data_IF_392099711071
#
_entry.id   IF_392099711071
#
_cell.length_a   1.000
_cell.length_b   1.000
_cell.length_c   1.000
_cell.angle_alpha   90.00
_cell.angle_beta   90.00
_cell.angle_gamma   90.00
#
_symmetry.space_group_name_H-M   'P 1'
#
loop_
_entity.id
_entity.type
_entity.pdbx_description
1 polymer ?
#
# COMPACT_ATOMS: atom_id res chain seq x y z
N UNK A 1 -26.32 -16.73 15.53
CA UNK A 1 -24.45 -17.04 15.53
C UNK A 1 -24.19 -16.10 14.49
N UNK A 2 -23.35 -15.51 14.78
CA UNK A 2 -22.40 -14.57 14.39
C UNK A 2 -21.26 -15.22 13.39
N UNK A 3 -20.50 -15.10 12.62
CA UNK A 3 -19.69 -15.94 11.70
C UNK A 3 -18.49 -14.78 11.39
N UNK A 4 -17.87 -14.74 12.66
CA UNK A 4 -16.22 -14.19 12.40
C UNK A 4 -14.60 -14.87 12.18
N UNK A 5 -14.37 -14.39 10.58
CA UNK A 5 -13.29 -15.29 10.21
C UNK A 5 -13.14 -16.75 10.67
N UNK A 6 -14.21 -17.76 10.10
CA UNK A 6 -13.86 -18.93 10.10
C UNK A 6 -14.86 -19.54 11.35
N UNK A 7 -14.52 -18.73 12.40
CA UNK A 7 -15.15 -19.54 14.26
C UNK A 7 -16.41 -19.15 13.81
N UNK A 8 -17.09 -19.85 14.64
CA UNK A 8 -18.55 -19.39 15.46
C UNK A 8 -18.57 -18.82 17.27
N UNK A 9 -18.79 -17.65 17.11
CA UNK A 9 -19.15 -16.96 18.38
C UNK A 9 -20.68 -17.64 18.80
N UNK A 10 -20.44 -17.78 20.12
CA UNK A 10 -21.95 -18.22 20.83
C UNK A 10 -21.79 -17.33 21.81
N UNK A 11 -22.72 -16.57 22.00
CA UNK A 11 -22.96 -15.44 23.28
C UNK A 11 -23.93 -16.26 23.95
N UNK A 12 -24.03 -16.01 25.44
CA UNK A 12 -24.82 -16.30 26.48
C UNK A 12 -26.09 -15.44 26.12
N UNK A 13 -27.05 -16.33 26.89
CA UNK A 13 -28.79 -15.40 26.45
C UNK A 13 -28.50 -14.81 28.10
N UNK A 14 -28.35 -13.64 28.11
CA UNK A 14 -28.22 -12.92 29.04
C UNK A 14 -27.61 -11.46 28.71
N UNK A 15 -27.90 -10.46 29.87
CA UNK A 15 -27.47 -9.17 29.56
C UNK A 15 -25.80 -8.80 29.25
N UNK A 16 -24.83 -9.80 29.87
CA UNK A 16 -23.71 -9.87 29.22
C UNK A 16 -23.05 -10.58 28.13
N UNK A 17 -24.08 -11.30 27.56
CA UNK A 17 -24.23 -11.85 26.47
C UNK A 17 -24.62 -10.96 25.19
N UNK A 18 -25.73 -9.88 25.58
CA UNK A 18 -26.23 -8.75 24.69
C UNK A 18 -25.18 -7.73 24.48
N UNK A 19 -24.38 -7.46 25.52
CA UNK A 19 -23.14 -6.66 25.61
C UNK A 19 -22.02 -6.93 24.74
N UNK A 20 -21.91 -8.08 25.01
CA UNK A 20 -21.18 -8.80 24.31
C UNK A 20 -20.71 -9.07 22.61
N UNK A 21 -21.93 -9.31 22.65
CA UNK A 21 -22.95 -9.10 20.88
C UNK A 21 -22.72 -7.91 20.45
N UNK A 22 -23.52 -6.83 20.98
CA UNK A 22 -23.44 -5.46 20.61
C UNK A 22 -22.17 -5.23 19.97
N UNK A 23 -21.10 -5.62 21.11
CA UNK A 23 -19.55 -4.91 20.98
C UNK A 23 -18.84 -5.83 19.47
N UNK A 24 -18.80 -6.77 19.59
CA UNK A 24 -18.78 -7.74 18.46
C UNK A 24 -19.19 -6.98 16.99
N UNK A 25 -20.61 -6.89 16.86
CA UNK A 25 -21.29 -6.11 15.73
C UNK A 25 -20.52 -4.79 15.59
N UNK A 26 -20.27 -4.23 16.69
CA UNK A 26 -19.72 -2.72 16.46
C UNK A 26 -18.40 -3.08 15.79
N UNK A 27 -17.58 -3.83 16.05
CA UNK A 27 -16.26 -4.04 16.25
C UNK A 27 -16.14 -4.47 14.20
N UNK A 28 -16.80 -5.32 14.19
CA UNK A 28 -16.96 -5.71 12.94
C UNK A 28 -17.64 -4.49 11.87
N UNK A 29 -18.67 -4.11 11.83
CA UNK A 29 -18.49 -2.94 11.54
C UNK A 29 -17.53 -1.89 11.09
N UNK A 30 -17.33 -1.58 12.22
CA UNK A 30 -15.83 -0.57 12.23
C UNK A 30 -14.69 -1.69 10.78
N UNK A 31 -14.24 -2.12 11.10
CA UNK A 31 -13.36 -3.40 10.51
C UNK A 31 -14.00 -3.25 8.80
N UNK A 32 -15.19 -3.53 9.18
CA UNK A 32 -15.72 -3.38 7.18
C UNK A 32 -15.80 -1.79 6.67
N UNK A 33 -15.73 -0.71 7.74
CA UNK A 33 -15.38 0.63 7.39
C UNK A 33 -14.11 0.70 6.73
N UNK A 34 -13.17 0.14 7.40
CA UNK A 34 -12.05 0.33 7.14
C UNK A 34 -11.26 -0.14 6.49
N UNK A 35 -11.72 -1.58 6.01
CA UNK A 35 -11.62 -2.28 4.60
C UNK A 35 -12.37 -1.31 3.77
N UNK A 36 -13.27 -1.41 3.70
CA UNK A 36 -14.12 -0.16 2.00
C UNK A 36 -13.00 1.37 1.95
N UNK A 37 -12.69 1.97 3.16
CA UNK A 37 -11.86 2.70 3.10
C UNK A 37 -10.56 3.01 2.81
N UNK A 38 -9.75 2.04 2.98
CA UNK A 38 -8.99 1.08 2.22
C UNK A 38 -9.12 0.65 1.10
N UNK A 39 -9.26 0.25 0.47
CA UNK A 39 -10.06 -0.15 -1.05
C UNK A 39 -10.28 1.42 -1.78
N UNK A 40 -11.08 1.97 -1.04
CA UNK A 40 -11.59 3.59 -1.95
C UNK A 40 -10.12 3.93 -2.05
N UNK A 41 -9.18 4.68 -0.99
CA UNK A 41 -7.61 4.94 -0.68
C UNK A 41 -6.85 4.38 -1.86
N UNK A 42 -7.13 2.96 -1.81
CA UNK A 42 -5.80 2.21 -2.85
C UNK A 42 -6.53 2.41 -4.16
N UNK A 43 -7.73 2.38 -4.85
CA UNK A 43 -8.26 2.14 -5.83
C UNK A 43 -8.53 3.98 -6.97
N UNK A 44 -8.01 4.83 -5.75
CA UNK A 44 -7.96 6.28 -6.09
C UNK A 44 -6.52 6.65 -6.45
N UNK A 45 -5.46 5.90 -5.65
CA UNK A 45 -4.04 6.48 -5.65
C UNK A 45 -3.36 5.48 -7.16
N UNK A 46 -4.23 4.39 -7.58
CA UNK A 46 -3.74 4.19 -8.51
C UNK A 46 -4.29 4.59 -9.74
N UNK A 47 -5.84 5.48 -9.36
CA UNK A 47 -6.12 6.23 -10.77
C UNK A 47 -5.05 7.37 -10.87
N UNK A 48 -4.55 7.95 -9.65
CA UNK A 48 -3.39 9.64 -9.89
C UNK A 48 -2.08 8.55 -9.84
N UNK A 49 -1.89 7.40 -10.15
CA UNK A 49 -0.20 7.10 -10.40
C UNK A 49 -0.28 6.69 -11.69
N UNK A 50 -1.59 6.31 -12.20
CA UNK A 50 -1.85 5.59 -13.68
C UNK A 50 -2.06 6.99 -14.42
N UNK A 51 -2.84 7.95 -14.37
CA UNK A 51 -2.81 9.28 -14.29
C UNK A 51 -1.35 10.35 -14.69
N UNK A 52 0.00 9.76 -14.35
CA UNK A 52 0.98 10.48 -13.79
C UNK A 52 1.80 9.68 -14.60
N UNK A 53 1.08 8.67 -15.14
CA UNK A 53 2.60 7.76 -16.28
C UNK A 53 2.93 6.87 -15.50
N UNK A 54 2.28 6.05 -14.33
CA UNK A 54 3.39 5.00 -13.84
C UNK A 54 2.27 3.86 -12.71
N UNK A 55 2.17 3.33 -14.06
CA UNK A 55 1.82 1.90 -14.13
C UNK A 55 1.45 0.96 -13.01
N UNK A 56 0.15 0.72 -12.54
CA UNK A 56 1.01 -0.55 -11.79
C UNK A 56 1.19 -1.94 -12.03
N UNK A 57 2.40 -2.49 -11.99
CA UNK A 57 3.57 -3.90 -11.67
C UNK A 57 2.14 -4.87 -10.87
N UNK A 58 2.25 -4.81 -10.31
CA UNK A 58 2.00 -6.22 -8.92
C UNK A 58 1.18 -5.72 -7.56
N UNK A 59 0.86 -6.80 -6.68
CA UNK A 59 0.85 -6.36 -5.41
C UNK A 59 1.39 -8.05 -4.51
N UNK A 60 1.72 -7.25 -3.25
CA UNK A 60 1.54 -8.15 -2.37
C UNK A 60 1.13 -8.21 -0.89
N UNK A 61 0.51 -8.98 -0.32
CA UNK A 61 -0.35 -8.61 0.88
C UNK A 61 1.09 -9.32 2.07
N UNK A 62 1.12 -8.71 3.75
CA UNK A 62 1.70 -9.50 4.12
C UNK A 62 1.13 -9.09 5.77
N UNK A 63 2.09 -10.10 6.73
CA UNK A 63 1.96 -9.28 8.26
C UNK A 63 3.00 -9.10 8.68
N UNK A 64 3.32 -8.19 9.37
CA UNK A 64 4.34 -7.55 9.66
C UNK A 64 5.04 -7.95 10.88
N UNK A 65 6.36 -8.29 11.75
CA UNK A 65 5.90 -8.86 13.15
C UNK A 65 5.44 -8.21 14.27
N UNK A 66 5.11 -7.29 13.84
CA UNK A 66 3.92 -6.56 15.33
C UNK A 66 2.71 -7.13 14.87
N UNK A 67 2.31 -7.76 14.09
CA UNK A 67 0.95 -8.14 13.50
C UNK A 67 0.28 -7.55 12.86
N UNK A 68 0.56 -6.56 12.25
CA UNK A 68 0.07 -5.05 11.35
C UNK A 68 -0.23 -5.72 9.82
N UNK A 69 -1.09 -5.68 9.76
CA UNK A 69 -1.36 -6.42 8.26
C UNK A 69 -0.93 -5.51 7.13
N UNK A 70 -0.25 -5.73 5.82
CA UNK A 70 -0.51 -4.87 5.01
C UNK A 70 -0.42 -4.87 3.50
N UNK A 71 -0.97 -4.35 2.54
CA UNK A 71 -1.10 -4.50 1.28
C UNK A 71 0.54 -3.52 0.48
N UNK A 72 0.70 -4.27 -0.45
CA UNK A 72 2.06 -3.52 -1.15
C UNK A 72 1.39 -3.36 -2.65
N UNK A 73 1.55 -2.29 -3.29
CA UNK A 73 1.24 -2.11 -4.79
C UNK A 73 2.35 -1.68 -5.09
N UNK A 74 2.73 -2.14 -6.49
CA UNK A 74 4.05 -1.81 -6.86
C UNK A 74 3.50 -0.85 -8.49
N UNK A 75 4.42 -0.24 -8.73
CA UNK A 75 4.12 1.04 -9.38
C UNK A 75 5.56 1.33 -10.38
N UNK A 76 5.26 1.00 -12.05
CA UNK A 76 6.60 1.43 -12.78
C UNK A 76 6.89 2.57 -12.45
N UNK A 77 8.45 2.94 -12.61
CA UNK A 77 8.40 4.45 -12.17
C UNK A 77 9.72 4.76 -13.52
N UNK A 78 9.95 3.61 -14.07
CA UNK A 78 11.12 3.64 -15.33
C UNK A 78 12.51 3.55 -15.28
N UNK A 79 13.12 3.24 -16.49
CA UNK A 79 14.70 2.83 -16.22
C UNK A 79 15.13 1.63 -14.88
N UNK A 80 14.07 0.78 -14.63
CA UNK A 80 14.19 -0.74 -13.31
C UNK A 80 13.84 -0.13 -12.33
N UNK A 81 13.55 1.22 -12.23
CA UNK A 81 13.20 1.76 -11.12
C UNK A 81 11.62 1.53 -10.70
N UNK A 82 10.60 1.01 -9.04
CA UNK A 82 9.60 1.35 -9.20
C UNK A 82 9.45 1.98 -7.63
N UNK A 83 8.10 2.27 -7.74
CA UNK A 83 7.50 3.34 -6.04
C UNK A 83 6.65 2.28 -5.86
N UNK A 84 7.07 2.00 -4.50
CA UNK A 84 6.55 1.12 -3.66
C UNK A 84 5.16 1.35 -2.58
N UNK A 85 3.88 1.29 -2.70
CA UNK A 85 2.89 1.82 -1.87
C UNK A 85 2.86 0.48 -0.98
N UNK A 86 2.98 1.41 0.51
CA UNK A 86 2.05 0.41 1.68
C UNK A 86 1.46 0.86 2.32
N UNK A 87 -0.03 0.21 2.55
CA UNK A 87 -1.03 0.32 3.35
C UNK A 87 -1.19 -0.52 4.51
N UNK A 88 -0.77 0.39 5.32
CA UNK A 88 -0.74 -0.72 6.94
C UNK A 88 -2.53 -0.71 7.29
N UNK A 89 -2.40 -1.63 8.36
CA UNK A 89 -3.88 -1.70 8.51
C UNK A 89 -4.54 -0.79 9.52
N UNK A 90 -3.01 -0.41 9.97
CA UNK A 90 -3.47 0.81 10.97
C UNK A 90 -3.84 2.49 10.79
N UNK A 91 -3.90 2.57 9.02
CA UNK A 91 -4.36 3.65 8.27
C UNK A 91 -2.97 4.65 7.92
N UNK A 92 -1.62 4.03 8.29
CA UNK A 92 -0.35 4.39 7.59
C UNK A 92 -0.67 4.05 6.13
N UNK A 93 -0.12 5.19 5.65
CA UNK A 93 -0.08 4.79 3.87
C UNK A 93 1.77 5.61 3.49
N UNK A 94 2.32 4.57 3.40
CA UNK A 94 4.28 4.86 2.84
C UNK A 94 4.29 4.47 1.31
N UNK A 95 5.03 5.52 0.67
CA UNK A 95 5.64 5.74 -0.25
C UNK A 95 7.46 5.01 -0.32
N UNK A 96 7.68 3.87 -1.32
CA UNK A 96 8.97 3.92 -1.12
C UNK A 96 9.40 3.87 -2.65
N UNK A 97 10.35 4.47 -2.96
CA UNK A 97 11.45 3.86 -4.58
C UNK A 97 12.33 3.13 -4.34
N UNK A 98 12.42 1.98 -4.88
CA UNK A 98 13.56 1.66 -5.18
C UNK A 98 13.71 0.99 -6.53
N UNK A 99 15.31 0.28 -6.99
CA UNK A 99 15.07 -0.65 -7.96
C UNK A 99 15.20 -2.04 -7.81
N UNK A 100 14.08 -2.26 -9.01
CA UNK A 100 14.03 -3.54 -9.03
C UNK A 100 14.99 -4.78 -9.43
N UNK A 101 14.75 -5.60 -8.77
CA UNK A 101 15.52 -7.11 -8.85
C UNK A 101 14.97 -8.17 -8.83
N UNK A 102 15.21 -9.01 -9.36
CA UNK A 102 14.46 -10.72 -9.37
C UNK A 102 15.60 -11.77 -8.09
N UNK A 103 16.12 -10.74 -7.07
CA UNK A 103 16.85 -11.64 -5.55
C UNK A 103 16.86 -10.37 -4.46
N UNK A 104 16.91 -11.09 -3.37
CA UNK A 104 16.99 -10.21 -2.58
C UNK A 104 18.69 -9.60 -2.50
N UNK A 105 18.86 -8.37 -2.71
CA UNK A 105 20.43 -8.14 -2.19
C UNK A 105 20.33 -6.63 -1.40
N UNK A 106 21.20 -6.15 -1.08
CA UNK A 106 21.69 -5.11 -0.91
C UNK A 106 22.04 -3.67 -2.16
N UNK A 107 21.80 -2.92 -2.46
CA UNK A 107 22.22 -1.97 -3.75
C UNK A 107 23.63 -1.35 -3.71
N UNK A 108 24.60 -1.83 -3.88
CA UNK A 108 25.77 -1.08 -4.33
C UNK A 108 25.97 0.39 -3.67
N UNK A 109 27.11 0.78 -3.37
CA UNK A 109 27.67 2.18 -3.56
C UNK A 109 26.96 2.87 -4.76
N UNK A 110 27.44 2.67 -6.23
CA UNK A 110 26.53 3.10 -7.52
C UNK A 110 25.30 3.65 -7.19
N UNK A 111 24.80 2.00 -7.15
CA UNK A 111 23.15 1.84 -6.90
C UNK A 111 22.49 2.91 -6.54
N UNK A 112 22.92 2.70 -4.95
CA UNK A 112 22.77 3.90 -3.64
C UNK A 112 22.58 5.62 -4.01
N UNK A 113 23.90 5.89 -4.88
CA UNK A 113 24.24 7.25 -5.03
C UNK A 113 22.67 7.29 -6.57
N UNK A 114 22.64 7.13 -7.37
CA UNK A 114 21.55 6.52 -8.38
C UNK A 114 20.19 6.47 -7.73
N UNK A 115 20.44 5.80 -7.06
CA UNK A 115 18.68 5.92 -6.27
C UNK A 115 18.46 7.16 -5.61
N UNK A 116 19.01 7.97 -5.04
CA UNK A 116 18.88 9.32 -4.55
C UNK A 116 18.87 10.21 -4.58
N UNK A 117 19.43 10.11 -6.40
CA UNK A 117 19.01 11.00 -7.54
C UNK A 117 17.49 10.87 -7.49
N UNK A 118 17.10 9.79 -8.15
CA UNK A 118 16.22 9.01 -8.60
C UNK A 118 14.72 9.72 -7.35
N UNK A 119 15.04 9.20 -6.32
CA UNK A 119 14.20 9.68 -4.96
C UNK A 119 13.81 11.08 -5.03
N UNK A 120 14.82 12.02 -5.13
CA UNK A 120 15.47 13.23 -5.21
C UNK A 120 14.14 13.99 -5.94
N UNK A 121 13.74 13.28 -7.07
CA UNK A 121 13.51 13.78 -8.12
C UNK A 121 11.74 13.49 -7.86
N UNK A 122 11.97 12.32 -7.49
CA UNK A 122 10.21 11.93 -7.11
C UNK A 122 9.86 12.79 -6.21
N UNK A 123 10.56 13.31 -5.13
CA UNK A 123 9.61 13.92 -4.14
C UNK A 123 9.32 15.42 -4.48
N UNK A 124 9.74 15.64 -5.63
CA UNK A 124 9.63 16.79 -6.59
C UNK A 124 7.87 16.97 -6.94
N UNK A 125 7.55 15.24 -7.45
CA UNK A 125 6.06 15.01 -7.93
C UNK A 125 5.14 14.93 -6.88
N UNK A 126 5.67 14.75 -5.55
CA UNK A 126 4.92 13.84 -4.24
C UNK A 126 3.70 15.01 -3.90
N UNK A 127 3.93 16.08 -4.16
CA UNK A 127 2.95 17.44 -3.80
C UNK A 127 1.89 17.54 -4.73
N UNK A 128 2.02 16.97 -6.47
CA UNK A 128 0.86 16.59 -7.34
C UNK A 128 0.29 15.48 -7.14
N UNK A 129 0.99 14.56 -6.62
CA UNK A 129 0.18 13.15 -5.59
C UNK A 129 -0.56 13.86 -4.67
N UNK A 130 -0.21 14.41 -3.76
CA UNK A 130 -1.00 14.69 -2.60
C UNK A 130 -2.50 15.57 -3.33
N UNK A 131 -2.14 16.68 -3.94
CA UNK A 131 -2.50 17.47 -4.72
C UNK A 131 -4.22 16.65 -5.64
N UNK A 132 -3.41 15.82 -6.27
CA UNK A 132 -4.68 14.88 -7.17
C UNK A 132 -5.46 14.09 -5.82
N UNK A 133 -4.97 13.17 -5.23
CA UNK A 133 -5.81 12.89 -4.31
C UNK A 133 -6.56 13.91 -3.63
N UNK A 134 -6.35 14.87 -2.96
CA UNK A 134 -7.34 15.65 -2.54
C UNK A 134 -8.42 16.49 -3.50
N UNK A 135 -8.18 15.97 -5.05
CA UNK A 135 -9.07 16.52 -5.11
C UNK A 135 -10.25 15.50 -5.48
N UNK A 136 -9.95 14.24 -5.35
CA UNK A 136 -10.26 12.77 -4.98
C UNK A 136 -11.40 12.80 -3.07
N UNK A 137 -11.07 14.14 -2.81
CA UNK A 137 -11.73 13.75 -1.08
C UNK A 137 -10.76 12.75 -0.32
N UNK A 138 -9.39 12.73 -0.87
CA UNK A 138 -8.40 12.05 0.30
C UNK A 138 -7.29 13.34 0.87
N UNK A 139 -7.72 13.35 2.19
CA UNK A 139 -6.54 14.66 2.50
C UNK A 139 -5.59 13.71 3.12
N UNK A 140 -4.39 13.34 2.33
CA UNK A 140 -3.09 12.82 2.43
C UNK A 140 -2.19 13.07 3.92
N UNK A 141 -2.07 14.62 3.74
CA UNK A 141 -1.18 15.46 4.94
C UNK A 141 -0.51 14.56 6.39
N UNK A 142 -1.83 13.75 7.14
CA UNK A 142 -2.02 12.77 8.04
C UNK A 142 -1.39 11.31 7.96
N UNK A 143 -1.83 10.64 7.16
CA UNK A 143 -1.64 9.30 6.97
C UNK A 143 -0.36 8.77 5.84
N UNK A 144 -0.07 9.73 4.62
CA UNK A 144 0.40 9.30 3.27
C UNK A 144 2.04 10.03 3.67
N UNK A 145 2.85 9.54 3.74
CA UNK A 145 4.89 9.47 4.09
C UNK A 145 5.19 9.12 2.97
N UNK A 146 6.37 10.28 2.02
CA UNK A 146 7.17 9.61 1.53
C UNK A 146 8.81 9.47 2.18
N UNK A 147 9.06 8.23 1.95
CA UNK A 147 10.48 7.92 2.35
C UNK A 147 11.69 9.22 2.01
N UNK A 148 12.41 9.68 2.45
CA UNK A 148 13.14 11.09 2.12
C UNK A 148 14.43 10.39 1.24
N UNK A 149 15.42 11.19 0.59
CA UNK A 149 16.00 10.29 -0.52
C UNK A 149 17.71 10.81 0.20
N UNK A 150 17.50 9.74 0.71
CA UNK A 150 18.87 9.09 1.66
C UNK A 150 19.21 7.82 1.44
N UNK A 151 20.77 7.69 1.39
CA UNK A 151 21.24 6.03 1.38
C UNK A 151 20.88 5.29 2.19
N UNK A 152 20.43 5.38 3.07
CA UNK A 152 19.53 4.57 4.08
C UNK A 152 18.29 4.16 3.95
N UNK A 153 17.28 4.89 2.89
CA UNK A 153 16.78 4.66 2.24
C UNK A 153 16.52 3.88 0.87
N UNK A 154 17.52 3.82 0.27
CA UNK A 154 17.96 2.91 -1.09
C UNK A 154 17.94 1.40 -0.51
N UNK A 155 16.90 0.87 -1.72
CA UNK A 155 16.67 -0.56 -1.50
C UNK A 155 16.36 -0.66 -3.10
N UNK A 156 16.63 -2.50 -2.77
CA UNK A 156 16.63 -3.40 -4.16
C UNK A 156 15.02 -3.91 -3.56
N UNK A 157 14.11 -3.63 -4.67
CA UNK A 157 12.39 -4.20 -4.27
C UNK A 157 12.55 -5.87 -5.19
N UNK A 158 12.82 -7.19 -4.75
CA UNK A 158 12.62 -8.02 -5.38
C UNK A 158 10.63 -8.25 -6.02
N UNK A 159 10.75 -8.52 -6.95
CA UNK A 159 9.85 -8.50 -7.82
C UNK A 159 9.00 -9.90 -7.78
N UNK A 160 10.74 -10.88 -7.58
CA UNK A 160 9.46 -12.35 -7.09
C UNK A 160 8.79 -12.63 -5.43
N UNK A 161 9.07 -11.28 -5.00
CA UNK A 161 7.91 -11.30 -3.85
C UNK A 161 6.39 -11.09 -4.03
N UNK A 162 6.23 -9.95 -5.17
CA UNK A 162 5.13 -10.13 -5.70
C UNK A 162 4.29 -10.55 -7.05
N UNK A 163 2.34 -10.80 -6.69
CA UNK A 163 1.95 -11.02 -8.13
C UNK A 163 2.19 -9.97 -8.88
N UNK A 164 2.72 -10.57 -10.05
CA UNK A 164 2.79 -9.51 -11.02
C UNK A 164 1.24 -9.44 -12.07
N UNK A 165 1.10 -8.50 -12.37
CA UNK A 165 0.04 -8.35 -12.92
C UNK A 165 0.30 -8.20 -14.88
N UNK A 166 -0.03 -9.44 -15.69
CA UNK A 166 -0.10 -9.25 -16.65
C UNK A 166 -0.31 -8.15 -17.91
N UNK A 167 0.48 -7.77 -18.00
CA UNK A 167 0.47 -6.30 -19.21
C UNK A 167 -1.23 -6.28 -19.75
N UNK A 168 -2.12 -5.89 -19.98
CA UNK A 168 -3.06 -5.71 -20.77
C UNK A 168 -2.87 -5.27 -22.44
N UNK A 169 -2.36 -4.86 -22.45
CA UNK A 169 -1.60 -3.70 -23.58
C UNK A 169 -0.89 -5.00 -25.03
N UNK A 170 -1.49 -5.96 -24.74
CA UNK A 170 -0.70 -7.04 -25.78
C UNK A 170 -2.35 -7.39 -27.07
N UNK A 171 -3.20 -7.08 -26.58
CA UNK A 171 -4.57 -7.31 -27.44
C UNK A 171 -5.54 -6.09 -27.93
N UNK A 172 -4.90 -5.16 -28.32
CA UNK A 172 -5.78 -4.03 -29.20
C UNK A 172 -4.91 -3.78 -30.45
N UNK A 173 -5.02 -4.51 -31.43
CA UNK A 173 -4.58 -4.51 -32.54
C UNK A 173 -6.26 -5.29 -33.16
#
# INVERSE_FOLDING_TARGET
TLKTDSESHVFPFDQKGLDQLSAEISRMEKQRLEAAEREYISDEMTAVMEEMGYDILGSREGIKKSGTKFLNELYDYGNGNAVNITYASDGKITMELGKMDSSDRIPDTSEKAVLVGTMTEFCSRFREIEGRLAEKGILAEKRLSLMPPDEAFAQIINTEDYILYQNKRVNEE
#
